data_IF_883323791367
#
_entry.id   IF_883323791367
#
_cell.length_a   1.000
_cell.length_b   1.000
_cell.length_c   1.000
_cell.angle_alpha   90.00
_cell.angle_beta   90.00
_cell.angle_gamma   90.00
#
_symmetry.space_group_name_H-M   'P 1'
#
loop_
_entity.id
_entity.type
_entity.pdbx_description
1 polymer ?
#
# COMPACT_ATOMS: atom_id res chain seq x y z
N UNK A 1 7.60 20.69 11.79
CA UNK A 1 7.85 20.26 10.36
C UNK A 1 6.36 19.94 10.28
N UNK A 2 6.00 20.37 9.25
CA UNK A 2 4.39 19.69 8.34
C UNK A 2 4.00 18.23 8.80
N UNK A 3 3.02 18.22 8.95
CA UNK A 3 2.18 16.33 8.56
C UNK A 3 2.58 15.91 7.90
N UNK A 4 3.52 14.38 8.03
CA UNK A 4 3.29 13.38 7.10
C UNK A 4 1.86 13.32 6.42
N UNK A 5 2.08 13.55 5.09
CA UNK A 5 0.94 13.56 4.43
C UNK A 5 0.84 11.44 3.45
N UNK A 6 -0.05 10.56 4.26
CA UNK A 6 0.19 9.20 4.33
C UNK A 6 -0.43 8.76 3.57
N UNK A 7 0.08 7.64 2.21
CA UNK A 7 -0.66 6.75 1.67
C UNK A 7 -0.86 5.44 2.02
N UNK A 8 -1.49 4.98 2.66
CA UNK A 8 -2.03 3.36 2.56
C UNK A 8 -1.94 2.44 2.00
N UNK A 9 -0.95 1.29 1.27
CA UNK A 9 -1.78 0.34 0.58
C UNK A 9 -1.68 -0.43 0.86
N UNK A 10 -2.53 -1.24 0.38
CA UNK A 10 -2.90 -2.58 1.50
C UNK A 10 -3.46 -3.09 2.55
N UNK A 11 -4.13 -1.87 2.84
CA UNK A 11 -4.54 -1.35 4.34
C UNK A 11 -4.77 -2.42 4.97
N UNK A 12 -5.53 -3.44 4.13
CA UNK A 12 -6.30 -4.28 5.66
C UNK A 12 -7.23 -3.75 6.49
N UNK A 13 -7.14 -4.17 7.87
CA UNK A 13 -7.64 -3.62 8.74
C UNK A 13 -7.04 -2.68 9.74
N UNK A 14 -5.97 -1.81 8.70
CA UNK A 14 -5.49 -0.58 9.43
C UNK A 14 -4.50 -1.02 10.13
N UNK A 15 -3.47 -2.06 10.37
CA UNK A 15 -2.44 -2.06 11.15
C UNK A 15 -1.25 -1.22 10.51
N UNK A 16 -1.02 -0.72 9.52
CA UNK A 16 -0.30 0.13 9.42
C UNK A 16 -0.41 1.91 9.83
N UNK A 17 -1.77 2.16 9.49
CA UNK A 17 -2.65 2.93 10.33
C UNK A 17 -2.29 3.08 12.00
N UNK A 18 -2.66 1.82 12.80
CA UNK A 18 -2.69 2.06 13.77
C UNK A 18 -1.19 2.64 14.54
N UNK A 19 -0.16 1.76 13.61
CA UNK A 19 1.22 1.90 14.11
C UNK A 19 1.81 3.37 14.09
N UNK A 20 1.53 3.97 12.75
CA UNK A 20 1.76 5.28 12.52
C UNK A 20 0.89 6.73 13.79
N UNK A 21 -0.26 6.10 14.21
CA UNK A 21 -0.74 6.61 15.33
C UNK A 21 -0.17 6.14 16.79
N UNK A 22 0.34 5.29 16.97
CA UNK A 22 1.20 4.81 17.87
C UNK A 22 2.73 5.77 17.80
N UNK A 23 3.61 5.81 16.94
CA UNK A 23 4.70 6.11 16.60
C UNK A 23 4.97 7.01 17.36
N UNK A 24 3.67 8.68 17.27
CA UNK A 24 3.39 9.82 17.68
C UNK A 24 4.13 10.90 16.56
N UNK A 25 4.60 10.36 15.38
CA UNK A 25 4.91 11.07 14.18
C UNK A 25 3.66 11.66 13.81
N UNK A 26 3.61 12.88 13.76
CA UNK A 26 2.83 13.93 12.98
C UNK A 26 2.29 13.71 11.81
N UNK A 27 1.35 12.81 11.64
CA UNK A 27 0.90 12.27 10.01
C UNK A 27 -0.81 12.40 9.98
N UNK A 28 -0.84 12.19 8.70
CA UNK A 28 -2.28 12.37 8.38
C UNK A 28 -2.61 11.20 7.07
N UNK A 29 -3.43 9.86 7.23
CA UNK A 29 -3.57 9.24 6.09
C UNK A 29 -4.30 9.70 4.97
N UNK A 30 -3.78 9.89 3.97
CA UNK A 30 -4.59 10.31 3.01
C UNK A 30 -5.95 9.96 2.52
N UNK A 31 -5.53 8.40 2.30
CA UNK A 31 -6.35 7.65 1.72
C UNK A 31 -5.63 6.26 2.09
N UNK A 32 -6.70 5.15 2.25
CA UNK A 32 -6.26 3.56 2.29
C UNK A 32 -6.83 3.01 1.06
N UNK A 33 -6.07 2.22 0.53
CA UNK A 33 -6.99 1.49 -0.43
C UNK A 33 -7.20 -0.26 0.18
N UNK A 34 -7.17 -0.96 -0.25
CA UNK A 34 -7.69 -2.05 -0.17
C UNK A 34 -9.02 -2.76 -0.66
N UNK A 35 -8.78 -4.41 -1.73
CA UNK A 35 -9.93 -4.96 -2.06
C UNK A 35 -10.71 -5.72 -1.47
N UNK A 36 -10.40 -5.86 -0.23
CA UNK A 36 -11.36 -6.96 0.87
C UNK A 36 -12.33 -6.09 1.46
N UNK A 37 -13.80 -6.09 1.29
CA UNK A 37 -14.80 -5.68 2.13
C UNK A 37 -14.74 -6.14 3.16
N UNK A 38 -14.81 -7.38 3.77
CA UNK A 38 -13.94 -7.58 5.18
C UNK A 38 -12.94 -6.83 6.02
N UNK A 39 -12.05 -6.66 5.93
CA UNK A 39 -11.53 -5.47 5.89
C UNK A 39 -11.49 -4.82 5.88
N UNK A 40 -12.05 -3.69 4.90
CA UNK A 40 -12.94 -2.62 4.89
C UNK A 40 -13.87 -2.32 6.04
N UNK A 41 -14.36 -2.88 6.28
CA UNK A 41 -15.58 -3.12 7.12
C UNK A 41 -15.07 -2.56 8.59
N UNK A 42 -14.05 -3.54 8.63
CA UNK A 42 -13.22 -3.25 10.25
C UNK A 42 -12.29 -2.09 10.12
N UNK A 43 -11.53 -1.67 8.96
CA UNK A 43 -11.14 -0.83 9.07
C UNK A 43 -11.55 0.87 8.68
N UNK A 44 -12.69 0.91 8.43
CA UNK A 44 -13.55 2.04 8.80
C UNK A 44 -14.22 2.22 9.68
N UNK A 45 -14.39 0.66 10.73
CA UNK A 45 -15.01 1.28 11.88
C UNK A 45 -14.33 1.68 12.95
N UNK A 46 -12.86 1.84 12.45
CA UNK A 46 -11.54 2.10 13.75
C UNK A 46 -11.44 3.38 13.35
N UNK A 47 -11.44 3.72 12.02
CA UNK A 47 -10.56 5.22 11.46
C UNK A 47 -11.89 5.45 10.14
N UNK A 48 -12.62 6.29 10.70
CA UNK A 48 -14.17 6.73 10.20
C UNK A 48 -14.12 7.78 9.38
N UNK A 49 -13.33 8.64 9.57
CA UNK A 49 -12.72 9.81 9.28
C UNK A 49 -11.43 9.70 8.11
N UNK A 50 -10.91 8.25 8.06
CA UNK A 50 -9.68 8.27 7.11
C UNK A 50 -10.78 7.73 5.88
N UNK A 51 -10.22 8.67 4.41
CA UNK A 51 -11.05 8.29 3.26
C UNK A 51 -10.32 6.67 3.00
N UNK A 52 -11.33 6.00 2.72
CA UNK A 52 -10.99 4.54 2.50
C UNK A 52 -11.58 4.06 1.16
N UNK A 53 -10.74 3.81 0.02
CA UNK A 53 -10.64 3.49 -1.39
C UNK A 53 -10.91 1.93 -1.31
N UNK A 54 -12.13 1.30 -1.64
CA UNK A 54 -12.40 0.30 -1.75
C UNK A 54 -12.55 -0.69 -3.36
N UNK A 55 -11.03 -0.63 -3.68
CA UNK A 55 -10.72 -0.75 -4.95
C UNK A 55 -9.36 -1.35 -5.15
N UNK A 56 -9.55 -2.11 -6.40
CA UNK A 56 -7.90 -2.60 -6.58
C UNK A 56 -7.01 -1.63 -6.89
N UNK A 57 -5.51 -2.05 -6.61
CA UNK A 57 -4.51 -0.64 -6.59
C UNK A 57 -4.47 -0.50 -8.52
N UNK A 58 -4.28 -0.96 -9.19
CA UNK A 58 -4.40 -0.83 -10.57
C UNK A 58 -5.52 -0.61 -11.23
N UNK A 59 -7.16 -0.08 -10.58
CA UNK A 59 -7.67 0.61 -10.86
C UNK A 59 -7.26 2.42 -10.45
N UNK A 60 -6.47 2.32 -9.53
CA UNK A 60 -6.29 4.03 -9.45
C UNK A 60 -5.20 4.20 -10.33
N UNK A 61 -5.68 5.17 -11.33
CA UNK A 61 -4.86 6.37 -12.43
C UNK A 61 -3.79 6.81 -11.77
N UNK A 62 -2.65 7.01 -12.36
CA UNK A 62 -1.57 8.10 -12.21
C UNK A 62 -2.12 9.51 -11.68
N UNK A 63 -2.99 9.96 -12.46
CA UNK A 63 -3.98 11.46 -12.40
C UNK A 63 -4.79 11.17 -10.40
N UNK A 64 -5.09 9.92 -10.16
CA UNK A 64 -6.25 10.12 -8.83
C UNK A 64 -4.70 9.86 -7.74
N UNK A 65 -3.77 8.90 -8.37
CA UNK A 65 -2.24 8.96 -7.34
C UNK A 65 -1.92 10.55 -6.94
N UNK A 66 -1.43 11.49 -8.15
CA UNK A 66 -1.49 12.89 -7.97
C UNK A 66 -2.30 13.67 -7.53
N UNK A 67 -3.18 13.06 -7.51
CA UNK A 67 -4.47 14.24 -6.18
C UNK A 67 -4.45 13.98 -5.43
N UNK A 68 -3.88 12.69 -4.65
CA UNK A 68 -3.93 12.44 -3.14
C UNK A 68 -2.95 13.39 -2.19
N UNK A 69 -2.17 13.76 -3.26
CA UNK A 69 -0.92 14.90 -3.06
C UNK A 69 -0.43 14.40 -1.73
N UNK A 70 0.62 12.71 -1.52
CA UNK A 70 1.12 12.10 -0.63
C UNK A 70 2.32 12.54 -0.64
N UNK A 71 3.21 12.53 0.37
CA UNK A 71 4.43 12.25 0.61
C UNK A 71 5.37 11.75 1.41
N UNK A 72 4.81 10.33 1.88
CA UNK A 72 4.72 8.89 2.39
C UNK A 72 3.98 7.64 1.98
N UNK A 73 4.31 6.88 1.83
CA UNK A 73 3.63 5.39 1.26
C UNK A 73 4.04 4.55 2.38
N UNK A 74 2.91 3.90 3.05
CA UNK A 74 2.78 2.74 4.15
C UNK A 74 2.67 1.34 2.87
N UNK A 75 2.82 0.19 2.75
CA UNK A 75 2.65 -0.70 2.00
C UNK A 75 2.99 -2.30 2.88
N UNK A 76 2.22 -3.31 2.38
CA UNK A 76 2.35 -4.30 3.03
C UNK A 76 1.58 -4.80 1.57
N UNK A 77 2.51 -5.14 0.70
CA UNK A 77 1.96 -5.76 -0.60
C UNK A 77 1.30 -7.60 -0.54
N UNK A 78 0.97 -8.51 -1.06
CA UNK A 78 0.50 -9.38 -1.03
C UNK A 78 1.86 -10.61 -1.26
N UNK A 79 2.43 -11.51 -0.86
CA UNK A 79 3.24 -12.13 -0.36
C UNK A 79 3.36 -13.45 -1.49
N UNK A 80 2.54 -13.70 -2.19
CA UNK A 80 2.50 -14.79 -2.99
C UNK A 80 2.51 -14.67 -4.54
N UNK A 81 3.72 -15.47 -4.89
CA UNK A 81 4.43 -16.71 -4.80
C UNK A 81 5.40 -16.66 -3.94
N UNK A 82 6.11 -16.24 -3.65
CA UNK A 82 7.42 -15.90 -3.07
C UNK A 82 7.53 -16.90 -1.46
N UNK A 83 6.52 -18.16 -1.58
CA UNK A 83 6.62 -18.62 -0.74
C UNK A 83 7.86 -20.10 -1.51
N UNK A 84 8.40 -20.83 -0.43
CA UNK A 84 9.13 -21.81 -1.28
C UNK A 84 8.72 -23.51 -1.51
N UNK A 85 7.04 -23.38 -1.45
CA UNK A 85 6.63 -24.91 -1.40
C UNK A 85 5.45 -24.71 -2.91
N UNK A 86 5.05 -24.09 -3.51
CA UNK A 86 4.50 -24.53 -4.86
C UNK A 86 4.51 -23.53 -5.36
N UNK A 87 5.09 -23.93 -6.53
CA UNK A 87 5.22 -23.70 -8.47
C UNK A 87 5.40 -22.85 -9.01
N UNK A 88 6.66 -22.64 -9.48
CA UNK A 88 7.31 -21.65 -10.43
C UNK A 88 6.58 -20.63 -10.87
N UNK A 89 5.90 -19.51 -10.41
CA UNK A 89 5.08 -19.13 -11.54
C UNK A 89 5.25 -17.79 -11.14
N UNK A 90 6.42 -17.36 -11.61
CA UNK A 90 6.77 -16.26 -10.49
C UNK A 90 6.68 -14.78 -11.04
N UNK A 91 5.89 -14.58 -12.46
CA UNK A 91 5.20 -13.30 -12.73
C UNK A 91 3.92 -13.65 -13.49
N UNK A 92 3.57 -14.67 -13.35
CA UNK A 92 1.58 -14.50 -13.91
C UNK A 92 0.77 -14.36 -12.73
N UNK A 93 1.12 -13.99 -11.86
CA UNK A 93 0.36 -14.09 -10.44
C UNK A 93 -0.26 -13.02 -10.78
N UNK A 94 -1.36 -13.01 -11.09
CA UNK A 94 -2.34 -11.88 -10.81
C UNK A 94 -2.09 -10.88 -9.81
N UNK A 95 -1.81 -11.29 -8.27
CA UNK A 95 -1.48 -10.88 -7.37
C UNK A 95 -0.25 -9.92 -7.52
N UNK A 96 0.65 -10.34 -7.76
CA UNK A 96 2.02 -9.40 -7.88
C UNK A 96 1.52 -8.20 -9.34
N UNK A 97 0.96 -8.74 -10.17
CA UNK A 97 0.40 -7.05 -10.64
C UNK A 97 0.11 -5.95 -9.84
N UNK A 98 -0.40 -6.08 -8.91
CA UNK A 98 -0.80 -4.37 -8.27
C UNK A 98 0.78 -4.23 -7.68
N UNK A 99 1.84 -4.65 -7.30
CA UNK A 99 3.42 -4.67 -6.54
C UNK A 99 4.08 -3.59 -8.05
N UNK A 100 3.80 -4.53 -9.09
CA UNK A 100 4.46 -3.99 -10.25
C UNK A 100 3.87 -3.13 -10.97
N UNK A 101 2.45 -2.61 -11.00
CA UNK A 101 1.78 -1.53 -10.78
C UNK A 101 2.37 -0.10 -10.35
N UNK A 102 2.54 -0.69 -9.10
CA UNK A 102 2.84 0.49 -8.36
C UNK A 102 4.25 0.77 -8.71
N UNK A 103 5.18 0.07 -8.17
CA UNK A 103 6.58 0.40 -9.48
C UNK A 103 6.69 1.23 -10.37
N UNK A 104 6.11 0.71 -11.74
CA UNK A 104 5.84 1.06 -13.02
C UNK A 104 5.09 2.93 -12.56
N UNK A 105 3.97 2.93 -11.16
CA UNK A 105 3.89 4.60 -11.28
C UNK A 105 4.28 5.59 -10.29
N UNK A 106 5.24 4.87 -9.32
CA UNK A 106 6.21 5.50 -8.58
C UNK A 106 7.11 6.74 -9.48
N UNK A 107 7.58 5.98 -10.77
CA UNK A 107 8.70 7.02 -11.30
C UNK A 107 7.70 8.10 -12.28
N UNK A 108 6.97 7.84 -12.83
CA UNK A 108 5.83 8.95 -12.92
C UNK A 108 5.06 10.20 -12.39
N UNK A 109 4.94 9.51 -11.05
CA UNK A 109 4.13 10.70 -10.48
C UNK A 109 4.87 11.91 -9.94
N UNK A 110 4.32 13.61 -10.44
CA UNK A 110 4.25 14.39 -10.11
C UNK A 110 5.15 14.84 -9.14
N UNK A 111 5.05 14.44 -8.22
CA UNK A 111 5.36 14.67 -6.72
C UNK A 111 5.88 13.23 -6.08
N UNK A 112 7.83 12.91 -6.37
CA UNK A 112 7.92 11.52 -5.09
C UNK A 112 7.95 11.43 -3.58
N UNK A 113 7.03 10.76 -3.19
CA UNK A 113 7.11 10.24 -1.96
C UNK A 113 8.81 10.18 -1.55
N UNK A 114 8.83 11.43 -0.26
CA UNK A 114 10.06 10.95 0.46
C UNK A 114 10.47 10.18 1.79
N UNK A 115 9.13 9.17 1.55
CA UNK A 115 9.44 7.89 2.91
C UNK A 115 8.78 6.93 1.94
N UNK A 116 9.20 5.70 1.83
CA UNK A 116 8.38 4.46 1.56
C UNK A 116 9.04 3.61 2.72
N UNK A 117 7.87 3.26 3.23
CA UNK A 117 7.65 1.40 4.33
C UNK A 117 7.36 0.98 3.63
N UNK A 118 7.78 -0.55 3.12
CA UNK A 118 7.55 -1.83 3.10
C UNK A 118 7.66 -2.61 3.54
N UNK A 119 6.55 -3.93 4.33
CA UNK A 119 6.51 -4.60 4.95
C UNK A 119 6.06 -6.02 3.74
N UNK A 120 7.56 -6.98 4.26
CA UNK A 120 6.71 -8.30 3.60
C UNK A 120 7.60 -9.21 4.43
N UNK A 121 7.20 -10.66 3.83
CA UNK A 121 7.92 -12.04 4.55
C UNK A 121 9.18 -12.25 4.21
N UNK A 122 10.13 -13.06 5.33
CA UNK A 122 11.36 -13.31 4.57
C UNK A 122 11.19 -13.92 3.57
N UNK A 123 11.82 -14.05 2.34
CA UNK A 123 12.54 -14.50 1.17
C UNK A 123 11.67 -13.43 0.11
N UNK A 124 11.33 -12.39 0.32
CA UNK A 124 11.37 -11.14 -0.44
C UNK A 124 12.81 -10.74 -0.87
N UNK A 125 14.12 -10.76 0.22
CA UNK A 125 14.92 -10.35 -0.66
C UNK A 125 15.40 -10.76 -1.39
N UNK A 126 15.02 -11.81 -2.04
CA UNK A 126 15.95 -13.37 -2.70
C UNK A 126 14.99 -12.77 -4.28
N UNK A 127 13.85 -12.62 -4.08
CA UNK A 127 13.07 -12.45 -4.74
C UNK A 127 13.42 -11.52 -6.42
N UNK A 128 12.81 -11.98 -7.66
CA UNK A 128 13.10 -11.33 -8.66
C UNK A 128 11.85 -9.85 -8.75
N UNK A 129 10.79 -9.76 -7.73
CA UNK A 129 10.28 -8.82 -7.56
C UNK A 129 10.63 -7.50 -7.16
N UNK A 130 11.52 -7.27 -6.35
CA UNK A 130 12.72 -6.32 -5.28
C UNK A 130 12.69 -5.09 -6.16
#
# INVERSE_FOLDING_TARGET
MEPLRVLELYSGVGGMHQALRESGIPAHVVAAIDVNDVANEVYKYNFPQTQLLAKTIEGITLEEFDRLSFNMILMSPPCQPFTRIGLQGDVTDPRTNSFLYILNILPRLQALPKYILLENVKGFEVSSAR
#
